data_IF_491114010395
#
_entry.id   IF_491114010395
#
_cell.length_a   1.000
_cell.length_b   1.000
_cell.length_c   1.000
_cell.angle_alpha   90.00
_cell.angle_beta   90.00
_cell.angle_gamma   90.00
#
_symmetry.space_group_name_H-M   'P 1'
#
loop_
_entity.id
_entity.type
_entity.pdbx_description
1 polymer ?
#
# COMPACT_ATOMS: atom_id res chain seq x y z
N UNK A 1 24.59 18.69 -65.29
CA UNK A 1 23.43 18.44 -64.72
C UNK A 1 24.01 17.03 -63.94
N UNK A 2 24.63 16.78 -62.85
CA UNK A 2 24.34 15.35 -62.26
C UNK A 2 23.57 14.67 -61.42
N UNK A 3 22.78 13.58 -61.89
CA UNK A 3 21.99 13.02 -61.40
C UNK A 3 22.19 12.63 -59.74
N UNK A 4 22.28 13.59 -58.81
CA UNK A 4 22.25 12.57 -57.48
C UNK A 4 21.11 11.61 -56.93
N UNK A 5 21.55 10.07 -57.98
CA UNK A 5 20.69 9.03 -57.35
C UNK A 5 20.90 8.78 -55.99
N UNK A 6 19.64 9.79 -55.01
CA UNK A 6 20.03 9.13 -53.66
C UNK A 6 19.47 7.76 -53.50
N UNK A 7 20.39 6.67 -53.00
CA UNK A 7 20.11 5.04 -52.31
C UNK A 7 18.98 5.86 -51.52
N UNK A 8 17.82 5.26 -51.38
CA UNK A 8 16.85 5.17 -49.96
C UNK A 8 17.31 3.84 -49.34
N UNK A 9 18.07 4.09 -47.96
CA UNK A 9 18.29 2.61 -47.51
C UNK A 9 17.28 2.24 -47.00
N UNK A 10 16.33 1.30 -47.15
CA UNK A 10 15.20 0.44 -46.50
C UNK A 10 15.85 0.40 -44.96
N UNK A 11 15.38 0.91 -44.04
CA UNK A 11 16.00 0.65 -42.52
C UNK A 11 14.36 -0.20 -42.14
N UNK A 12 14.62 -0.96 -41.75
CA UNK A 12 13.54 -2.14 -41.14
C UNK A 12 14.19 -1.81 -39.51
N UNK A 13 13.06 -1.75 -38.95
CA UNK A 13 12.77 -1.26 -37.49
C UNK A 13 12.73 -2.17 -36.55
N UNK A 14 13.47 -2.81 -35.67
CA UNK A 14 13.18 -3.80 -34.66
C UNK A 14 12.38 -3.17 -33.82
N UNK A 15 11.05 -4.13 -33.41
CA UNK A 15 10.10 -4.02 -32.40
C UNK A 15 10.86 -4.31 -30.74
N UNK A 16 10.59 -3.29 -30.07
CA UNK A 16 10.97 -3.53 -28.83
C UNK A 16 9.76 -3.47 -27.75
N UNK A 17 10.01 -4.87 -26.89
CA UNK A 17 8.75 -5.56 -26.00
C UNK A 17 8.38 -4.42 -25.35
N UNK A 18 7.49 -4.30 -24.51
CA UNK A 18 6.96 -3.12 -23.37
C UNK A 18 6.54 -4.20 -22.41
N UNK A 19 7.71 -4.44 -21.26
CA UNK A 19 7.70 -5.72 -19.88
C UNK A 19 6.50 -5.15 -19.33
N UNK A 20 7.08 -3.76 -18.39
CA UNK A 20 6.58 -3.58 -17.53
C UNK A 20 5.40 -1.85 -18.30
N UNK A 21 4.46 -1.48 -17.46
CA UNK A 21 3.40 -0.49 -17.84
C UNK A 21 3.31 0.16 -16.47
N UNK A 22 3.40 1.36 -16.39
CA UNK A 22 3.10 1.72 -15.31
C UNK A 22 2.21 2.88 -15.23
N UNK A 23 1.38 2.80 -14.86
CA UNK A 23 -0.11 3.91 -15.46
C UNK A 23 -0.08 4.70 -14.60
N UNK A 24 0.16 4.71 -12.81
CA UNK A 24 -0.10 5.55 -12.10
C UNK A 24 1.11 5.20 -10.77
N UNK A 25 1.25 6.54 -9.98
CA UNK A 25 1.39 6.20 -8.46
C UNK A 25 0.80 6.69 -7.74
N UNK A 26 0.83 5.85 -6.71
CA UNK A 26 0.07 6.54 -5.53
C UNK A 26 0.69 7.20 -4.23
N UNK A 27 1.65 7.02 -3.83
CA UNK A 27 3.06 6.81 -3.15
C UNK A 27 4.10 7.33 -3.40
N UNK A 28 4.87 8.50 -3.18
CA UNK A 28 6.13 8.20 -3.12
C UNK A 28 6.90 8.83 -1.49
N UNK A 29 6.82 7.37 -0.29
CA UNK A 29 7.08 7.99 0.76
C UNK A 29 8.65 7.77 1.08
N UNK A 30 8.91 8.48 2.12
CA UNK A 30 10.47 8.53 2.53
C UNK A 30 10.59 8.46 4.04
N UNK A 31 10.87 7.39 4.77
CA UNK A 31 10.36 6.99 6.52
C UNK A 31 11.60 7.45 7.04
N UNK A 32 11.28 8.44 8.32
CA UNK A 32 12.21 7.62 9.32
C UNK A 32 11.70 7.28 10.71
N UNK A 33 11.57 6.31 10.74
CA UNK A 33 10.44 5.61 12.10
C UNK A 33 11.06 6.11 13.22
N UNK A 34 10.65 6.09 14.39
CA UNK A 34 11.31 6.19 15.62
C UNK A 34 10.89 4.72 15.70
N UNK A 35 11.31 4.51 17.37
CA UNK A 35 11.67 3.00 17.48
C UNK A 35 10.36 1.92 18.01
N UNK A 36 8.89 2.83 18.67
CA UNK A 36 7.99 2.43 18.69
C UNK A 36 7.19 2.59 18.11
N UNK A 37 7.28 2.71 16.53
CA UNK A 37 6.71 3.13 15.16
C UNK A 37 5.30 1.65 14.93
N UNK A 38 4.17 1.75 14.22
CA UNK A 38 3.48 0.60 14.14
C UNK A 38 2.65 1.24 13.45
N UNK A 39 2.28 0.95 12.16
CA UNK A 39 1.64 0.85 10.55
C UNK A 39 0.58 -0.43 11.00
N UNK A 40 -1.00 -0.05 11.74
CA UNK A 40 -1.88 -1.57 11.85
C UNK A 40 -2.31 -1.95 10.76
N UNK A 41 -1.60 -1.28 9.34
CA UNK A 41 -1.80 -2.01 8.22
C UNK A 41 -2.98 -1.48 7.22
N UNK A 42 -3.12 -1.63 5.91
CA UNK A 42 -3.94 -1.64 5.02
C UNK A 42 -4.01 -2.86 4.02
N UNK A 43 -4.77 -2.82 3.06
CA UNK A 43 -5.06 -3.47 1.59
C UNK A 43 -5.76 -2.39 0.69
N UNK A 44 -5.11 -2.62 -0.61
CA UNK A 44 -5.57 -1.79 -1.44
C UNK A 44 -4.92 -3.04 -2.97
N UNK A 45 -5.36 -2.14 -3.94
CA UNK A 45 -5.69 -2.74 -5.14
C UNK A 45 -4.42 -3.08 -6.25
N UNK A 46 -3.69 -2.44 -5.73
CA UNK A 46 -2.04 -1.55 -6.59
C UNK A 46 -0.76 -2.18 -5.98
N UNK A 47 0.10 -2.17 -6.66
CA UNK A 47 1.67 -2.95 -6.04
C UNK A 47 2.05 -1.53 -5.30
N UNK A 48 3.01 -2.20 -3.84
CA UNK A 48 3.53 -1.43 -3.31
C UNK A 48 5.03 -2.26 -3.20
N UNK A 49 5.87 -1.51 -2.68
CA UNK A 49 7.17 -2.19 -2.16
C UNK A 49 7.72 -1.23 -0.72
N UNK A 50 8.22 -2.10 -0.40
CA UNK A 50 9.04 -1.60 0.76
C UNK A 50 10.63 -1.58 0.85
N UNK A 51 11.51 -0.73 1.15
CA UNK A 51 12.70 -0.78 0.71
C UNK A 51 13.51 -0.01 2.19
N UNK A 52 14.56 -0.92 2.56
CA UNK A 52 15.08 -0.60 3.80
C UNK A 52 16.33 -0.06 3.19
N UNK A 53 16.58 1.54 3.55
CA UNK A 53 17.68 2.01 3.91
C UNK A 53 18.27 2.44 4.69
N UNK A 54 17.92 2.19 5.77
CA UNK A 54 18.57 2.34 7.47
C UNK A 54 17.77 0.93 8.43
N UNK A 55 18.74 0.60 9.27
CA UNK A 55 18.30 -0.38 9.78
C UNK A 55 17.24 -1.54 9.81
N UNK A 56 16.38 -2.03 10.76
CA UNK A 56 15.82 -3.21 10.28
C UNK A 56 13.81 -2.83 10.67
N UNK A 57 13.44 -3.77 9.67
CA UNK A 57 12.07 -3.05 10.22
C UNK A 57 10.97 -4.72 10.27
N UNK A 58 10.31 -4.87 11.01
CA UNK A 58 9.10 -6.26 10.53
C UNK A 58 7.77 -5.60 9.26
N UNK A 59 7.56 -6.91 8.60
CA UNK A 59 6.40 -6.25 7.68
C UNK A 59 5.52 -7.88 8.27
N UNK A 60 4.51 -7.07 7.83
CA UNK A 60 3.42 -8.04 7.62
C UNK A 60 2.75 -8.56 6.69
N UNK A 61 2.99 -9.41 6.13
CA UNK A 61 2.21 -9.88 4.32
C UNK A 61 1.14 -11.61 4.70
N UNK A 62 -0.08 -11.08 4.41
CA UNK A 62 -1.04 -12.35 4.23
C UNK A 62 -0.78 -12.76 5.94
N UNK A 63 -1.14 -12.46 7.20
CA UNK A 63 -0.42 -12.45 8.46
C UNK A 63 0.96 -13.15 8.82
N UNK A 64 2.21 -12.84 7.78
CA UNK A 64 3.21 -13.25 7.94
C UNK A 64 4.07 -12.62 8.34
N UNK A 65 4.64 -12.63 9.67
CA UNK A 65 6.09 -11.21 10.03
C UNK A 65 7.03 -11.78 9.54
N UNK A 66 7.76 -10.88 8.60
CA UNK A 66 8.70 -10.42 7.89
C UNK A 66 9.95 -10.02 8.43
N UNK A 67 11.08 -9.95 9.06
CA UNK A 67 12.07 -9.28 9.16
C UNK A 67 12.79 -8.69 7.90
N UNK A 68 12.39 -7.32 7.66
CA UNK A 68 13.85 -7.23 6.37
C UNK A 68 14.75 -6.15 7.07
N UNK A 69 15.97 -6.49 6.56
CA UNK A 69 17.45 -5.97 6.70
C UNK A 69 17.52 -4.69 6.03
N UNK A 70 18.63 -4.18 6.09
CA UNK A 70 19.23 -2.66 5.15
C UNK A 70 19.24 -3.20 4.27
N UNK A 71 18.93 -2.28 2.79
CA UNK A 71 19.26 -3.46 1.62
C UNK A 71 18.46 -3.83 1.13
N UNK A 72 17.53 -4.24 1.80
CA UNK A 72 16.62 -5.60 1.15
C UNK A 72 14.90 -4.43 0.97
N UNK A 73 14.51 -4.97 -0.30
CA UNK A 73 13.23 -5.28 -0.59
C UNK A 73 12.32 -6.02 -0.99
N UNK A 74 11.04 -5.71 -0.03
CA UNK A 74 9.76 -6.73 -0.37
C UNK A 74 8.74 -5.94 -0.96
N UNK A 75 8.11 -6.81 -1.72
CA UNK A 75 6.73 -6.52 -2.61
C UNK A 75 5.31 -6.79 -2.11
N UNK A 76 4.16 -6.32 -1.84
CA UNK A 76 2.88 -6.16 -1.44
C UNK A 76 2.70 -6.47 -2.51
N UNK A 77 1.45 -6.90 -2.98
CA UNK A 77 0.78 -7.67 -3.88
C UNK A 77 -0.27 -7.23 -3.82
N UNK A 78 -1.42 -6.31 -5.28
CA UNK A 78 -2.55 -6.09 -4.90
C UNK A 78 -3.39 -7.28 -4.28
N UNK A 79 -4.35 -6.62 -3.32
CA UNK A 79 -4.99 -7.18 -2.36
C UNK A 79 -4.56 -8.05 -0.98
N UNK A 80 -3.32 -7.65 -1.35
CA UNK A 80 -2.61 -8.46 0.29
C UNK A 80 -2.65 -7.67 1.50
N UNK A 81 -2.86 -8.29 2.55
CA UNK A 81 -3.46 -7.29 3.70
C UNK A 81 -1.38 -7.11 4.04
N UNK A 82 -1.13 -5.62 4.73
CA UNK A 82 0.53 -5.73 4.91
C UNK A 82 0.35 -4.46 6.25
N UNK A 83 1.32 -4.70 6.63
CA UNK A 83 1.31 -4.24 7.71
C UNK A 83 3.31 -3.62 8.69
N UNK A 84 3.50 -2.55 9.01
CA UNK A 84 4.66 -2.58 9.66
C UNK A 84 4.86 -2.22 11.18
N UNK A 85 6.04 -2.63 11.16
CA UNK A 85 6.19 -2.63 12.73
C UNK A 85 8.10 -2.28 13.13
N UNK A 86 7.93 -1.07 14.09
CA UNK A 86 9.71 -1.08 13.95
C UNK A 86 10.16 -1.99 14.93
N UNK A 87 9.40 -1.94 16.23
CA UNK A 87 9.98 -3.12 17.31
C UNK A 87 11.29 -2.73 17.89
N UNK A 88 11.19 -1.57 18.26
CA UNK A 88 12.93 -1.50 19.13
C UNK A 88 13.96 -0.86 17.77
N UNK A 89 13.52 -1.02 16.80
CA UNK A 89 14.75 -0.21 15.63
C UNK A 89 13.83 1.17 14.94
N UNK A 90 14.88 1.33 14.48
CA UNK A 90 15.03 2.82 14.15
C UNK A 90 15.13 2.81 12.48
N UNK A 91 14.36 2.15 11.52
CA UNK A 91 14.51 2.12 10.20
C UNK A 91 13.93 3.39 9.35
N UNK A 92 15.08 3.65 8.30
CA UNK A 92 14.75 4.81 7.12
C UNK A 92 14.25 3.45 6.17
N UNK A 93 12.90 4.33 5.47
CA UNK A 93 12.18 2.99 4.57
C UNK A 93 11.91 3.94 3.52
N UNK A 94 11.74 3.57 2.24
CA UNK A 94 11.45 4.19 0.90
C UNK A 94 10.01 2.88 0.39
N UNK A 95 8.89 3.50 1.23
CA UNK A 95 8.04 2.80 0.57
C UNK A 95 6.89 3.53 -1.16
N UNK A 96 7.12 2.78 -1.98
CA UNK A 96 6.45 3.12 -3.26
C UNK A 96 5.24 2.69 -3.74
N UNK A 97 4.16 2.96 -3.90
CA UNK A 97 2.74 2.42 -4.24
C UNK A 97 2.10 2.99 -5.57
N UNK A 98 1.88 1.41 -6.58
CA UNK A 98 2.10 2.22 -8.16
C UNK A 98 0.87 1.02 -8.71
N UNK A 99 0.46 1.72 -9.86
CA UNK A 99 -0.16 0.59 -10.75
C UNK A 99 0.30 0.09 -11.73
N UNK A 100 0.62 -1.30 -11.90
CA UNK A 100 1.38 -1.99 -13.10
C UNK A 100 0.40 -3.18 -13.15
N UNK A 101 -0.57 -3.13 -14.15
CA UNK A 101 -1.06 -4.77 -14.67
C UNK A 101 -0.04 -5.43 -15.48
N UNK A 102 0.69 -5.19 -15.72
CA UNK A 102 1.52 -6.43 -16.41
C UNK A 102 2.10 -7.66 -15.55
N UNK A 103 1.87 -8.72 -16.51
CA UNK A 103 1.89 -10.12 -15.86
C UNK A 103 3.07 -10.50 -15.45
N UNK A 104 4.47 -9.44 -15.94
CA UNK A 104 5.56 -9.80 -15.73
C UNK A 104 6.01 -9.10 -13.67
N UNK A 105 5.00 -8.29 -13.52
CA UNK A 105 4.63 -8.11 -11.99
C UNK A 105 4.92 -9.39 -11.26
N UNK A 106 4.23 -10.45 -11.51
CA UNK A 106 3.91 -11.54 -10.56
C UNK A 106 5.30 -12.43 -10.35
N UNK A 107 6.44 -11.65 -11.20
CA UNK A 107 7.86 -12.64 -10.22
C UNK A 107 8.06 -11.94 -9.03
N UNK A 108 7.40 -10.87 -8.55
CA UNK A 108 7.71 -9.90 -7.17
C UNK A 108 7.02 -10.71 -6.31
N UNK A 109 6.01 -11.05 -6.36
CA UNK A 109 5.57 -12.32 -5.71
C UNK A 109 5.88 -12.86 -4.95
N UNK A 110 5.90 -12.28 -3.15
CA UNK A 110 6.30 -13.36 -2.06
C UNK A 110 8.09 -13.24 -2.44
N UNK A 111 8.37 -12.65 -2.82
CA UNK A 111 10.04 -12.50 -3.00
C UNK A 111 10.79 -11.40 -1.95
N UNK A 112 11.88 -11.86 -1.18
CA UNK A 112 12.62 -10.70 -1.04
C UNK A 112 13.88 -10.62 -1.64
N UNK A 113 14.18 -9.10 -1.94
CA UNK A 113 15.21 -9.63 -3.02
C UNK A 113 16.46 -8.22 -2.14
N UNK A 114 17.62 -8.46 -1.99
CA UNK A 114 18.52 -7.82 -2.21
C UNK A 114 18.90 -6.58 -2.98
N UNK A 115 19.08 -5.12 -2.71
CA UNK A 115 18.79 -3.82 -3.54
C UNK A 115 20.40 -3.41 -3.69
N UNK A 116 21.27 -4.01 -5.34
CA UNK A 116 22.49 -3.28 -5.14
C UNK A 116 22.84 -1.91 -5.34
N UNK A 117 24.29 -1.46 -5.61
CA UNK A 117 24.58 -0.08 -5.36
C UNK A 117 23.78 0.77 -6.70
N UNK A 118 23.32 0.25 -7.41
CA UNK A 118 23.05 1.17 -8.77
C UNK A 118 22.20 0.93 -8.71
N UNK A 119 21.16 0.34 -8.21
CA UNK A 119 19.35 -0.01 -7.76
C UNK A 119 19.06 1.02 -6.96
N UNK A 120 19.99 1.18 -5.81
CA UNK A 120 19.77 2.17 -4.76
C UNK A 120 20.02 3.61 -5.40
N UNK A 121 21.13 4.08 -6.80
CA UNK A 121 21.06 5.20 -7.02
C UNK A 121 20.07 5.22 -8.16
N UNK A 122 19.25 4.28 -8.61
CA UNK A 122 17.77 4.39 -9.49
C UNK A 122 16.72 5.29 -8.37
N UNK A 123 16.33 4.36 -6.94
CA UNK A 123 15.40 4.61 -6.20
C UNK A 123 15.73 6.49 -5.39
N UNK A 124 17.08 6.41 -5.46
CA UNK A 124 17.86 8.00 -4.77
C UNK A 124 17.30 8.88 -5.83
N UNK A 125 17.40 8.64 -6.61
CA UNK A 125 17.02 9.43 -8.15
C UNK A 125 15.54 9.89 -7.77
N UNK A 126 14.59 8.56 -7.56
CA UNK A 126 12.76 8.53 -7.86
C UNK A 126 12.47 9.40 -6.71
N UNK A 127 13.43 9.38 -5.49
CA UNK A 127 12.90 10.09 -4.21
C UNK A 127 13.12 11.82 -4.15
N UNK A 128 14.13 11.93 -5.38
CA UNK A 128 15.18 13.47 -5.17
C UNK A 128 13.96 14.11 -5.79
N UNK A 129 13.85 13.25 -7.01
CA UNK A 129 12.43 13.81 -7.92
C UNK A 129 11.22 14.21 -7.35
N UNK A 130 10.70 13.45 -6.44
CA UNK A 130 9.86 13.40 -6.04
C UNK A 130 9.43 14.36 -4.76
N UNK A 131 10.75 14.37 -4.07
CA UNK A 131 10.91 15.71 -3.16
C UNK A 131 10.42 17.03 -3.81
N UNK A 132 11.07 17.65 -5.38
CA UNK A 132 10.84 18.19 -6.12
C UNK A 132 9.35 18.46 -6.65
N UNK A 133 8.90 17.61 -6.86
CA UNK A 133 7.34 17.63 -7.79
C UNK A 133 6.45 17.27 -7.01
N UNK A 134 6.43 16.53 -5.72
CA UNK A 134 5.63 16.38 -5.17
C UNK A 134 5.09 18.26 -3.64
N UNK A 135 3.79 18.06 -3.67
CA UNK A 135 3.29 19.23 -2.57
C UNK A 135 2.44 18.81 -1.35
N UNK A 136 2.82 16.94 -1.75
CA UNK A 136 2.33 16.34 -0.60
C UNK A 136 3.52 16.40 0.45
N UNK A 137 3.36 15.62 1.74
CA UNK A 137 4.58 15.64 2.51
C UNK A 137 4.92 13.65 2.30
N UNK A 138 5.73 13.38 2.20
CA UNK A 138 6.77 11.91 2.06
C UNK A 138 6.64 11.36 3.11
N UNK A 139 6.52 11.81 4.14
CA UNK A 139 6.69 11.06 5.67
C UNK A 139 5.45 10.75 6.87
N UNK A 140 4.28 11.04 5.65
CA UNK A 140 2.87 10.63 6.14
C UNK A 140 2.39 9.59 5.89
N UNK A 141 2.24 9.14 6.48
CA UNK A 141 1.65 7.39 6.29
C UNK A 141 0.51 7.20 5.74
N UNK A 142 -0.36 8.13 6.43
CA UNK A 142 -1.45 8.28 6.01
C UNK A 142 -1.86 9.14 5.02
N UNK A 143 -1.32 9.40 3.92
CA UNK A 143 -1.27 10.22 2.53
C UNK A 143 -2.41 9.06 1.95
N UNK A 144 -3.37 9.77 1.47
CA UNK A 144 -4.19 8.82 0.60
C UNK A 144 -4.58 9.25 -0.68
N UNK A 145 -3.87 10.72 -1.00
CA UNK A 145 -3.37 11.17 -2.42
C UNK A 145 -2.45 11.62 -2.71
N UNK A 146 -1.73 11.40 -3.56
CA UNK A 146 -0.55 12.40 -4.33
C UNK A 146 -0.93 13.59 -4.93
N UNK A 147 -0.38 14.84 -4.40
CA UNK A 147 -0.43 15.84 -5.02
C UNK A 147 1.31 16.41 -5.47
N UNK A 148 1.05 17.05 -7.02
CA UNK A 148 2.14 17.66 -7.51
C UNK A 148 2.44 19.53 -7.04
N UNK A 149 3.11 19.71 -7.16
CA UNK A 149 3.20 21.37 -7.33
C UNK A 149 2.51 22.04 -8.44
N UNK A 150 2.00 23.15 -8.54
CA UNK A 150 1.40 23.69 -9.69
C UNK A 150 2.66 23.50 -10.71
N UNK A 151 4.09 24.00 -10.64
CA UNK A 151 4.79 24.46 -11.34
C UNK A 151 5.60 23.39 -11.79
N UNK A 152 5.39 21.42 -11.27
CA UNK A 152 5.77 20.39 -11.55
C UNK A 152 5.74 19.88 -12.90
N UNK A 153 6.76 20.03 -13.45
CA UNK A 153 6.43 19.97 -15.24
C UNK A 153 5.89 18.12 -15.78
N UNK A 154 5.20 18.45 -16.29
CA UNK A 154 4.88 16.82 -17.05
C UNK A 154 6.09 15.80 -17.06
N UNK A 155 7.35 16.29 -17.90
CA UNK A 155 8.38 16.03 -17.47
C UNK A 155 9.01 15.39 -16.53
N UNK A 156 8.98 15.96 -15.76
CA UNK A 156 9.68 15.85 -14.65
C UNK A 156 8.57 14.41 -13.58
N UNK A 157 7.29 14.52 -13.76
CA UNK A 157 6.92 13.50 -13.48
C UNK A 157 6.80 12.01 -13.93
N UNK A 158 6.50 12.25 -15.52
CA UNK A 158 7.23 11.21 -16.34
C UNK A 158 8.59 10.40 -16.23
N UNK A 159 9.66 11.17 -15.73
CA UNK A 159 10.82 10.89 -15.24
C UNK A 159 10.54 10.12 -13.75
N UNK A 160 10.05 10.52 -12.66
CA UNK A 160 9.39 9.27 -11.94
C UNK A 160 9.09 8.08 -12.13
N UNK A 161 8.23 7.80 -13.12
CA UNK A 161 7.16 6.70 -13.96
C UNK A 161 8.95 5.72 -14.56
N UNK A 162 9.67 6.30 -15.72
CA UNK A 162 10.61 6.09 -16.16
C UNK A 162 11.60 5.46 -15.28
N UNK A 163 11.96 6.28 -14.32
CA UNK A 163 12.98 5.63 -13.19
C UNK A 163 12.67 4.71 -12.33
N UNK A 164 11.11 4.29 -12.53
CA UNK A 164 10.66 3.28 -11.04
C UNK A 164 10.33 1.68 -12.41
N UNK A 165 10.37 2.13 -13.52
CA UNK A 165 10.00 1.32 -14.77
C UNK A 165 11.54 0.76 -14.78
N UNK A 166 12.65 1.45 -14.50
CA UNK A 166 13.78 1.34 -14.78
C UNK A 166 14.71 0.70 -13.99
N UNK A 167 14.03 0.85 -12.43
CA UNK A 167 14.56 0.26 -11.33
C UNK A 167 14.23 -1.11 -11.18
N UNK A 168 12.62 -1.49 -11.77
CA UNK A 168 11.82 -2.92 -11.38
C UNK A 168 12.71 -3.74 -12.22
N UNK A 169 13.03 -2.83 -13.84
CA UNK A 169 13.82 -4.08 -14.83
C UNK A 169 15.17 -4.15 -14.55
N UNK A 170 15.80 -3.57 -13.56
CA UNK A 170 17.35 -3.63 -13.27
C UNK A 170 17.32 -4.97 -12.39
N UNK A 171 16.07 -4.63 -11.27
CA UNK A 171 15.96 -5.65 -10.20
C UNK A 171 15.74 -7.15 -10.74
N UNK A 172 14.46 -7.31 -11.78
CA UNK A 172 14.29 -8.60 -12.31
C UNK A 172 15.45 -9.25 -12.98
N UNK A 173 16.26 -8.54 -14.06
CA UNK A 173 17.21 -8.94 -14.57
C UNK A 173 18.28 -9.19 -13.86
N UNK A 174 18.67 -8.83 -13.02
CA UNK A 174 19.81 -9.45 -12.04
C UNK A 174 19.46 -10.47 -10.99
N UNK A 175 18.28 -10.13 -10.28
CA UNK A 175 17.88 -11.44 -9.40
C UNK A 175 17.58 -12.55 -10.28
N UNK A 176 16.49 -12.55 -11.72
CA UNK A 176 16.63 -13.59 -12.27
C UNK A 176 18.26 -13.96 -12.93
N UNK A 177 18.78 -13.42 -13.08
CA UNK A 177 20.46 -13.68 -13.27
C UNK A 177 21.38 -14.79 -12.24
N UNK A 178 20.94 -14.28 -10.74
CA UNK A 178 20.98 -14.98 -9.80
C UNK A 178 20.63 -15.81 -9.38
N UNK A 179 19.44 -16.23 -9.85
CA UNK A 179 17.86 -17.18 -9.02
C UNK A 179 18.41 -18.35 -9.85
N UNK A 180 19.37 -18.29 -11.12
CA UNK A 180 20.09 -18.96 -12.13
C UNK A 180 20.92 -20.05 -10.78
N UNK A 181 21.04 -19.80 -9.92
CA UNK A 181 21.92 -19.92 -8.71
C UNK A 181 21.15 -20.04 -7.16
N UNK A 182 20.43 -19.40 -6.75
CA UNK A 182 19.84 -19.12 -5.31
C UNK A 182 18.11 -19.19 -5.70
N UNK A 183 17.46 -19.50 -5.64
CA UNK A 183 16.18 -19.13 -5.43
C UNK A 183 15.50 -19.88 -4.72
N UNK A 184 15.54 -18.89 -3.17
CA UNK A 184 14.53 -19.22 -1.90
C UNK A 184 13.43 -18.43 -2.03
N UNK A 185 12.26 -18.94 -1.99
CA UNK A 185 11.19 -18.23 -1.22
C UNK A 185 10.94 -17.73 0.14
N UNK A 186 10.45 -16.56 0.43
CA UNK A 186 10.53 -16.37 2.15
C UNK A 186 11.30 -16.95 2.56
N UNK A 187 12.75 -16.76 3.07
CA UNK A 187 13.54 -17.88 4.13
C UNK A 187 12.78 -18.44 5.04
N UNK A 188 12.62 -19.91 5.39
CA UNK A 188 11.58 -20.15 6.44
C UNK A 188 12.22 -19.87 7.82
N UNK A 189 13.49 -19.55 7.80
CA UNK A 189 14.14 -19.04 9.02
C UNK A 189 14.23 -17.56 9.72
N UNK A 190 13.54 -16.76 8.73
CA UNK A 190 13.34 -15.00 9.56
C UNK A 190 11.98 -15.08 9.65
N UNK A 191 10.71 -16.66 9.80
CA UNK A 191 9.36 -16.37 9.92
C UNK A 191 9.80 -16.89 11.49
N UNK A 192 8.45 -15.61 12.24
CA UNK A 192 8.54 -15.94 13.43
C UNK A 192 6.75 -16.80 13.54
N UNK A 193 7.06 -17.93 13.36
CA UNK A 193 5.51 -19.11 13.78
C UNK A 193 4.84 -18.27 14.84
N UNK A 194 4.10 -17.56 14.63
CA UNK A 194 2.89 -17.20 15.46
C UNK A 194 1.65 -18.36 15.41
N UNK A 195 2.10 -19.45 14.96
CA UNK A 195 0.83 -20.44 15.03
C UNK A 195 0.75 -21.50 15.85
N UNK A 196 -0.30 -21.43 16.77
CA UNK A 196 -0.20 -22.47 18.21
C UNK A 196 -0.55 -23.89 17.21
N UNK A 197 0.11 -25.10 17.80
CA UNK A 197 -0.26 -26.13 17.50
C UNK A 197 -1.19 -27.04 17.67
N UNK A 198 -1.78 -27.24 16.05
CA UNK A 198 -3.29 -27.94 15.57
C UNK A 198 -3.43 -28.82 14.28
N UNK A 199 -2.91 -29.74 14.82
CA UNK A 199 -3.08 -31.47 14.38
C UNK A 199 -2.95 -31.47 12.77
N UNK A 200 -2.19 -32.60 11.68
CA UNK A 200 -2.04 -32.91 10.95
C UNK A 200 -3.56 -33.40 10.11
N UNK A 201 -3.89 -33.15 9.54
CA UNK A 201 -4.59 -34.35 8.63
C UNK A 201 -4.02 -33.80 6.83
N UNK A 202 -3.85 -34.71 6.71
CA UNK A 202 -3.37 -34.55 4.72
C UNK A 202 -4.27 -35.42 4.12
N UNK A 203 -5.14 -34.57 3.02
CA UNK A 203 -5.65 -34.81 1.88
C UNK A 203 -5.52 -33.89 1.23
N UNK A 204 -4.74 -33.49 0.20
CA UNK A 204 -4.72 -32.93 -1.22
C UNK A 204 -6.37 -32.67 -1.51
N UNK A 205 -6.72 -31.80 -2.33
CA UNK A 205 -7.54 -31.53 -2.43
C UNK A 205 -7.76 -32.00 -4.65
N UNK A 206 -8.65 -32.69 -4.93
CA UNK A 206 -8.69 -33.07 -5.96
C UNK A 206 -8.78 -31.32 -7.02
N UNK A 207 -8.24 -31.67 -8.65
CA UNK A 207 -8.67 -30.29 -9.13
C UNK A 207 -10.02 -29.74 -9.83
N UNK A 208 -10.53 -30.64 -9.68
CA UNK A 208 -12.22 -29.90 -9.54
C UNK A 208 -12.47 -28.90 -8.08
N UNK A 209 -12.00 -29.78 -7.13
CA UNK A 209 -12.47 -28.85 -5.40
C UNK A 209 -11.89 -27.87 -5.74
N UNK A 210 -10.17 -27.86 -6.46
CA UNK A 210 -9.78 -26.24 -6.49
C UNK A 210 -10.12 -25.33 -7.27
N UNK A 211 -10.88 -25.72 -8.67
CA UNK A 211 -11.33 -24.54 -9.11
C UNK A 211 -13.09 -23.87 -8.79
N UNK A 212 -13.78 -24.60 -7.62
CA UNK A 212 -14.82 -24.48 -6.62
C UNK A 212 -14.59 -23.44 -5.96
N UNK A 213 -13.50 -23.87 -5.27
CA UNK A 213 -12.34 -22.82 -3.90
C UNK A 213 -11.65 -21.53 -4.56
N UNK A 214 -11.28 -21.43 -5.81
CA UNK A 214 -11.15 -20.21 -6.29
C UNK A 214 -12.27 -19.56 -6.38
N UNK A 215 -13.18 -20.00 -7.56
CA UNK A 215 -14.35 -19.41 -7.70
C UNK A 215 -15.17 -18.56 -6.63
N UNK A 216 -14.80 -19.62 -5.63
CA UNK A 216 -15.62 -18.92 -3.93
C UNK A 216 -14.62 -18.37 -3.26
N UNK A 217 -13.83 -18.07 -3.49
CA UNK A 217 -12.79 -17.08 -2.85
C UNK A 217 -12.90 -15.73 -3.92
N UNK A 218 -13.16 -15.99 -5.41
CA UNK A 218 -13.10 -14.57 -6.05
C UNK A 218 -14.62 -13.66 -5.92
N UNK A 219 -15.30 -14.60 -5.50
CA UNK A 219 -16.77 -14.43 -5.19
C UNK A 219 -16.79 -13.24 -4.01
N UNK A 220 -16.23 -14.32 -2.45
CA UNK A 220 -15.98 -13.15 -1.39
C UNK A 220 -15.26 -12.03 -1.28
N UNK A 221 -13.91 -12.19 -2.30
CA UNK A 221 -13.65 -10.67 -2.33
C UNK A 221 -13.96 -9.95 -3.16
N UNK A 222 -15.22 -10.05 -3.98
CA UNK A 222 -15.76 -9.02 -4.59
C UNK A 222 -17.08 -8.56 -3.88
N UNK A 223 -17.22 -9.46 -3.01
CA UNK A 223 -18.22 -9.25 -2.12
C UNK A 223 -17.96 -8.32 -1.12
N UNK A 224 -16.77 -8.47 -0.82
CA UNK A 224 -15.70 -7.47 0.17
C UNK A 224 -15.82 -6.17 -0.26
N UNK A 225 -15.15 -6.00 -1.68
CA UNK A 225 -15.00 -4.88 -2.21
C UNK A 225 -16.40 -4.01 -2.31
N UNK A 226 -17.49 -4.70 -2.84
CA UNK A 226 -19.20 -3.93 -2.77
C UNK A 226 -19.42 -2.94 -1.16
N UNK A 227 -18.97 -4.50 -0.10
CA UNK A 227 -19.38 -3.95 1.06
C UNK A 227 -17.96 -2.71 1.74
N UNK A 228 -17.44 -2.33 1.21
CA UNK A 228 -16.52 -1.62 1.35
C UNK A 228 -16.38 -0.20 0.78
N UNK A 229 -17.13 -0.39 -0.57
CA UNK A 229 -17.25 1.14 -1.04
C UNK A 229 -18.79 1.00 -0.52
N UNK A 230 -19.58 0.21 -0.33
CA UNK A 230 -20.80 0.52 0.52
C UNK A 230 -20.43 1.50 1.57
N UNK A 231 -19.71 1.16 2.41
CA UNK A 231 -19.14 1.80 3.56
C UNK A 231 -18.93 3.23 3.49
N UNK A 232 -17.95 3.26 2.55
CA UNK A 232 -17.39 4.36 2.23
C UNK A 232 -18.45 5.35 1.87
N UNK A 233 -19.35 4.86 0.99
CA UNK A 233 -20.63 6.17 0.86
C UNK A 233 -21.42 6.16 1.67
N UNK A 234 -21.44 5.64 3.26
CA UNK A 234 -22.13 6.15 4.59
C UNK A 234 -21.51 6.30 5.15
N UNK A 235 -19.96 7.12 5.39
CA UNK A 235 -19.17 7.59 6.52
C UNK A 235 -19.69 8.77 6.94
N UNK A 236 -21.00 9.17 6.38
CA UNK A 236 -21.72 10.36 7.46
C UNK A 236 -22.68 9.83 7.96
N UNK A 237 -23.02 8.32 8.17
CA UNK A 237 -23.92 8.02 8.57
C UNK A 237 -24.06 7.36 9.88
N UNK A 238 -24.84 6.86 10.61
CA UNK A 238 -24.71 5.76 11.85
C UNK A 238 -25.22 4.11 11.45
N UNK A 239 -24.36 3.55 10.92
CA UNK A 239 -24.55 2.17 10.03
C UNK A 239 -25.16 1.56 11.23
N UNK A 240 -25.92 0.67 11.07
CA UNK A 240 -26.20 -0.84 11.84
C UNK A 240 -25.76 -1.99 11.04
N UNK A 241 -25.50 -3.16 11.41
CA UNK A 241 -25.61 -4.03 11.24
C UNK A 241 -26.70 -4.74 10.66
N UNK A 242 -27.87 -4.51 11.14
CA UNK A 242 -29.38 -5.15 10.30
C UNK A 242 -29.07 -3.99 9.24
N UNK A 243 -28.59 -3.08 9.00
CA UNK A 243 -29.28 -1.91 7.74
C UNK A 243 -28.04 -2.47 6.44
N UNK A 244 -26.70 -3.04 6.98
CA UNK A 244 -25.80 -3.07 5.57
C UNK A 244 -25.99 -4.41 5.22
N UNK A 245 -26.99 -5.15 6.32
CA UNK A 245 -26.90 -6.91 5.62
C UNK A 245 -28.67 -6.53 4.90
N UNK A 246 -29.50 -5.69 4.99
CA UNK A 246 -30.70 -5.52 4.17
C UNK A 246 -30.22 -4.66 2.93
N UNK A 247 -29.75 -3.69 2.94
CA UNK A 247 -29.37 -2.84 2.19
C UNK A 247 -28.33 -3.72 1.20
N UNK A 248 -27.68 -4.56 1.40
CA UNK A 248 -26.46 -5.60 0.35
C UNK A 248 -27.11 -7.20 0.37
N UNK A 249 -27.87 -7.89 0.76
CA UNK A 249 -29.10 -8.64 0.66
C UNK A 249 -28.31 -9.79 0.82
N UNK A 250 -27.40 -9.40 1.97
CA UNK A 250 -26.61 -10.59 2.70
C UNK A 250 -27.07 -11.37 3.95
N UNK A 251 -26.54 -12.18 4.57
CA UNK A 251 -26.82 -12.76 6.04
C UNK A 251 -25.80 -12.01 7.12
N UNK A 252 -26.13 -11.89 8.31
CA UNK A 252 -25.34 -11.39 9.16
C UNK A 252 -24.24 -12.29 9.54
N UNK A 253 -24.42 -13.80 9.61
CA UNK A 253 -23.28 -14.88 9.93
C UNK A 253 -22.33 -14.52 8.01
N UNK A 254 -22.27 -14.21 7.66
CA UNK A 254 -21.89 -13.88 6.29
C UNK A 254 -21.11 -12.98 6.02
N UNK A 255 -21.58 -11.18 6.51
CA UNK A 255 -21.13 -10.24 6.75
C UNK A 255 -19.98 -10.28 7.77
N UNK A 256 -20.14 -10.86 8.77
CA UNK A 256 -19.30 -11.07 9.92
C UNK A 256 -18.03 -11.76 9.49
N UNK A 257 -18.21 -12.79 8.91
CA UNK A 257 -17.16 -14.16 8.49
C UNK A 257 -16.06 -12.99 7.30
N UNK A 258 -16.90 -12.20 6.56
CA UNK A 258 -15.78 -11.84 5.77
C UNK A 258 -15.21 -10.80 6.68
N UNK A 259 -15.81 -9.67 7.07
CA UNK A 259 -14.81 -8.79 7.74
C UNK A 259 -13.74 -9.49 8.69
N UNK A 260 -14.14 -10.65 9.66
CA UNK A 260 -13.25 -11.03 10.51
C UNK A 260 -11.97 -11.68 9.67
N UNK A 261 -12.39 -12.62 7.91
CA UNK A 261 -11.27 -12.68 7.35
C UNK A 261 -10.53 -11.73 6.82
N UNK A 262 -11.05 -10.83 6.35
CA UNK A 262 -10.36 -9.59 5.66
C UNK A 262 -9.95 -8.83 6.08
N UNK A 263 -9.88 -8.60 7.23
CA UNK A 263 -9.27 -6.85 8.19
C UNK A 263 -9.66 -7.79 9.51
N UNK A 264 -9.22 -9.22 9.88
CA UNK A 264 -8.96 -9.49 11.73
C UNK A 264 -10.14 -8.90 12.55
N UNK A 265 -10.92 -7.74 12.04
CA UNK A 265 -11.54 -6.86 13.39
C UNK A 265 -13.38 -7.26 12.66
N UNK A 266 -14.32 -6.50 13.64
CA UNK A 266 -15.98 -6.65 13.43
C UNK A 266 -15.50 -5.56 12.28
N UNK A 267 -16.98 -5.67 11.69
CA UNK A 267 -17.38 -4.46 10.48
C UNK A 267 -17.72 -3.50 11.03
N UNK A 268 -18.09 -3.33 12.42
CA UNK A 268 -18.59 -2.15 12.74
C UNK A 268 -17.26 -1.37 13.61
N UNK A 269 -16.37 -2.51 14.11
CA UNK A 269 -15.10 -2.04 14.45
C UNK A 269 -14.37 -1.33 13.10
N UNK A 270 -14.38 -2.03 12.32
CA UNK A 270 -13.44 -1.24 10.96
C UNK A 270 -14.39 0.02 10.75
N UNK A 271 -15.57 -0.04 9.85
CA UNK A 271 -16.27 0.94 10.14
C UNK A 271 -15.82 2.34 10.86
N UNK A 272 -15.96 2.32 12.35
CA UNK A 272 -15.10 3.73 12.80
C UNK A 272 -14.17 3.78 12.82
N UNK A 273 -12.92 2.90 11.92
CA UNK A 273 -11.64 3.04 11.47
C UNK A 273 -11.99 3.89 10.62
N UNK A 274 -12.37 3.57 9.45
CA UNK A 274 -13.04 4.18 7.88
C UNK A 274 -13.01 5.52 8.74
N UNK A 275 -14.16 5.77 9.53
CA UNK A 275 -14.56 7.19 10.00
C UNK A 275 -13.10 8.13 10.39
N UNK A 276 -12.49 7.44 11.58
CA UNK A 276 -11.23 7.99 12.15
C UNK A 276 -10.40 8.31 10.96
N UNK A 277 -9.97 7.27 9.80
CA UNK A 277 -9.19 8.32 8.53
C UNK A 277 -9.35 9.24 8.07
N UNK A 278 -11.19 9.39 7.86
CA UNK A 278 -11.64 10.46 7.00
C UNK A 278 -11.54 11.42 8.29
N UNK A 279 -11.88 11.34 9.32
CA UNK A 279 -11.73 12.40 10.25
C UNK A 279 -10.32 13.35 9.87
N UNK A 280 -9.11 12.44 10.32
CA UNK A 280 -7.44 12.67 10.00
C UNK A 280 -7.55 13.48 8.99
N UNK A 281 -8.03 12.91 7.52
CA UNK A 281 -7.95 13.89 6.48
C UNK A 281 -8.80 15.31 6.66
N UNK A 282 -10.05 15.42 7.09
CA UNK A 282 -10.36 16.34 7.17
C UNK A 282 -9.87 17.70 8.20
N UNK A 283 -9.18 16.82 8.98
CA UNK A 283 -8.33 17.80 10.14
C UNK A 283 -7.16 18.41 9.37
N UNK A 284 -6.48 17.65 9.06
CA UNK A 284 -5.52 17.85 7.97
C UNK A 284 -5.28 19.00 6.53
N UNK A 285 -6.82 18.75 6.03
CA UNK A 285 -7.20 19.35 4.67
C UNK A 285 -8.70 20.19 4.50
N UNK A 286 -9.09 20.85 5.54
CA UNK A 286 -9.58 21.80 5.67
C UNK A 286 -9.85 22.54 6.81
N UNK A 287 -10.35 23.71 6.94
CA UNK A 287 -10.79 24.52 8.44
C UNK A 287 -11.66 24.21 8.85
N UNK A 288 -12.57 23.07 9.05
CA UNK A 288 -13.61 22.30 9.79
C UNK A 288 -12.80 22.64 11.06
N UNK A 289 -14.14 23.11 11.83
CA UNK A 289 -14.00 22.54 13.16
C UNK A 289 -14.06 21.65 13.84
N UNK A 290 -13.85 20.95 14.96
CA UNK A 290 -14.15 19.46 15.38
C UNK A 290 -15.48 19.16 15.64
N UNK A 291 -16.08 19.99 15.92
CA UNK A 291 -17.70 20.02 15.83
C UNK A 291 -18.39 19.61 14.98
N UNK A 292 -17.44 20.53 13.54
CA UNK A 292 -18.14 20.24 12.21
C UNK A 292 -17.71 18.70 11.58
N UNK A 293 -16.27 18.85 11.97
CA UNK A 293 -16.17 17.02 11.12
C UNK A 293 -16.80 16.03 12.28
N UNK A 294 -17.17 16.27 13.07
CA UNK A 294 -18.27 15.48 14.10
C UNK A 294 -19.19 15.13 13.32
N UNK A 295 -19.69 16.59 13.10
CA UNK A 295 -21.33 16.12 12.64
C UNK A 295 -21.16 15.37 11.05
N UNK A 296 -20.41 16.07 10.05
CA UNK A 296 -20.10 15.64 8.93
C UNK A 296 -19.97 14.48 8.58
N UNK A 297 -19.08 13.13 9.82
CA UNK A 297 -19.22 12.02 9.95
C UNK A 297 -19.84 11.15 10.52
N UNK A 298 -21.37 12.00 11.16
CA UNK A 298 -22.89 11.36 11.28
C UNK A 298 -22.52 10.55 13.23
N UNK A 299 -21.66 11.24 13.88
CA UNK A 299 -21.56 11.34 15.45
C UNK A 299 -22.57 12.35 15.82
N UNK A 300 -23.01 11.13 16.78
CA UNK A 300 -24.04 12.01 17.53
C UNK A 300 -23.97 13.16 18.52
N UNK A 301 -22.35 13.14 18.57
CA UNK A 301 -21.79 14.34 19.58
C UNK A 301 -20.30 14.14 19.41
N UNK A 302 -19.98 15.73 19.45
CA UNK A 302 -18.56 15.95 19.50
C UNK A 302 -17.65 14.98 20.88
N UNK A 303 -18.37 15.16 21.67
CA UNK A 303 -17.71 14.49 22.98
C UNK A 303 -17.27 12.81 22.67
N UNK A 304 -18.51 12.02 21.77
CA UNK A 304 -18.27 10.89 21.74
C UNK A 304 -17.35 10.86 20.75
N UNK A 305 -17.32 11.32 19.38
CA UNK A 305 -16.52 11.49 18.44
C UNK A 305 -14.50 11.66 18.94
N UNK A 306 -14.75 12.34 19.69
CA UNK A 306 -13.27 13.06 20.46
C UNK A 306 -12.66 11.65 21.16
N UNK A 307 -13.44 10.57 22.26
CA UNK A 307 -13.22 9.68 22.50
C UNK A 307 -13.12 8.85 21.98
N UNK A 308 -13.89 8.41 20.75
CA UNK A 308 -13.84 7.65 19.98
C UNK A 308 -12.52 7.77 18.82
N UNK A 309 -12.25 9.13 19.00
CA UNK A 309 -10.94 9.35 17.92
C UNK A 309 -9.88 8.81 18.92
N UNK A 310 -9.84 9.24 20.24
CA UNK A 310 -8.54 9.60 21.30
C UNK A 310 -8.41 8.01 21.45
N UNK A 311 -9.46 7.35 21.49
CA UNK A 311 -9.29 5.42 21.84
C UNK A 311 -8.50 4.65 20.60
N UNK A 312 -8.62 5.57 19.31
CA UNK A 312 -8.17 4.35 18.11
C UNK A 312 -6.61 5.22 17.74
N UNK A 313 -6.27 6.54 18.07
CA UNK A 313 -5.46 7.28 17.85
C UNK A 313 -4.02 7.43 18.65
N UNK A 314 -4.72 7.18 20.32
CA UNK A 314 -3.91 7.65 21.08
C UNK A 314 -3.66 8.95 21.91
N UNK A 315 -4.34 10.25 20.66
CA UNK A 315 -4.67 11.33 20.97
C UNK A 315 -5.90 11.65 20.40
N UNK A 316 -6.46 12.95 21.31
CA UNK A 316 -7.66 14.07 21.05
C UNK A 316 -7.70 14.56 19.54
N UNK A 317 -8.94 14.60 19.14
CA UNK A 317 -8.79 15.26 17.44
C UNK A 317 -7.99 16.87 17.85
N UNK A 318 -8.01 17.84 18.78
CA UNK A 318 -7.50 19.19 18.68
C UNK A 318 -5.95 18.76 18.92
N UNK A 319 -5.61 17.95 19.69
CA UNK A 319 -4.10 17.48 19.81
C UNK A 319 -3.52 16.95 18.56
N UNK A 320 -4.48 16.59 18.13
CA UNK A 320 -3.82 15.73 16.84
C UNK A 320 -3.52 16.94 15.44
N UNK A 321 -4.67 17.86 15.93
CA UNK A 321 -4.93 19.34 14.84
C UNK A 321 -3.50 20.05 14.93
N UNK A 322 -3.31 20.02 16.04
CA UNK A 322 -1.96 20.69 16.56
C UNK A 322 -0.93 20.18 16.50
N UNK A 323 -0.60 19.01 16.23
CA UNK A 323 0.87 18.52 16.37
C UNK A 323 0.90 18.23 14.78
N UNK A 324 -0.21 18.43 13.85
CA UNK A 324 -0.23 18.46 12.77
C UNK A 324 -0.04 20.19 11.93
N UNK A 325 -0.89 21.08 12.06
CA UNK A 325 -0.30 22.38 12.00
C UNK A 325 1.50 22.70 12.51
N UNK A 326 1.73 22.47 13.66
CA UNK A 326 3.01 22.89 14.44
C UNK A 326 4.18 21.99 13.33
N UNK A 327 3.79 20.88 12.50
CA UNK A 327 4.78 20.25 11.48
C UNK A 327 4.90 20.72 10.06
N UNK A 328 3.57 21.91 9.99
CA UNK A 328 3.93 22.70 8.66
C UNK A 328 4.27 23.89 8.71
N UNK A 329 4.37 24.45 10.22
CA UNK A 329 4.93 25.87 10.77
C UNK A 329 6.69 25.80 10.41
N UNK A 330 7.06 24.91 10.21
CA UNK A 330 8.58 24.66 10.64
C UNK A 330 9.35 25.39 9.25
N UNK A 331 9.84 26.81 9.22
CA UNK A 331 10.74 27.35 8.13
C UNK A 331 11.80 26.64 8.23
N UNK A 332 12.44 26.74 7.23
CA UNK A 332 13.93 26.23 6.52
C UNK A 332 14.96 26.71 7.13
#
# INVERSE_FOLDING_TARGET
>A
MQNHSGKTNNYIPASLPTVLDIHAIYSVHYFEYAKNFSFAGEMHDFWEFIYVDRGEVFITADGREILLQKDEIAFHKPMEFHAVHAKNFTPNLIVISFMCTSPAMDYFRDLILSVNEEERAILAAIVSRARKCLSCRMDDPYLNRLTFHPDASPEMQQLIALDLTSFLLHLMIRSKSEARMNRAPYPRSRMTDTSHAGSRISDSPSASSRISMMTTLNSRKQLFRRLESYLHNHLSEPLKIPQICRDNLISRSLLCSIYKKETGSGVIEHFNQMKIEQAKDLIRGTDLSITQISCRLGYATAQYFSRQFRNMTGMSPSEYATSVKALSEKPS
#
